data_IF_663133472077
#
_entry.id   IF_663133472077
#
_cell.length_a   1.000
_cell.length_b   1.000
_cell.length_c   1.000
_cell.angle_alpha   90.00
_cell.angle_beta   90.00
_cell.angle_gamma   90.00
#
_symmetry.space_group_name_H-M   'P 1'
#
loop_
_entity.id
_entity.type
_entity.pdbx_description
1 polymer ?
#
# COMPACT_ATOMS: atom_id res chain seq x y z
N UNK A 1 -17.41 32.73 -17.11
CA UNK A 1 -17.90 32.56 -15.99
C UNK A 1 -18.41 31.83 -15.92
N UNK A 2 -17.83 30.58 -15.78
CA UNK A 2 -18.37 29.29 -15.95
C UNK A 2 -17.92 28.09 -15.39
N UNK A 3 -17.07 28.21 -14.48
CA UNK A 3 -15.87 27.29 -13.85
C UNK A 3 -16.80 26.31 -12.61
N UNK A 4 -18.02 26.61 -12.27
CA UNK A 4 -18.50 25.71 -10.98
C UNK A 4 -19.71 24.55 -11.29
N UNK A 5 -19.13 23.55 -12.55
CA UNK A 5 -19.81 22.37 -12.82
C UNK A 5 -18.92 21.17 -12.99
N UNK A 6 -17.75 21.56 -13.24
CA UNK A 6 -17.20 20.52 -14.11
C UNK A 6 -16.72 19.63 -12.87
N UNK A 7 -16.51 19.89 -11.75
CA UNK A 7 -16.09 19.06 -10.26
C UNK A 7 -17.30 18.25 -10.13
N UNK A 8 -18.31 18.51 -9.94
CA UNK A 8 -19.23 17.44 -9.51
C UNK A 8 -19.74 16.13 -10.73
N UNK A 9 -18.99 16.32 -11.78
CA UNK A 9 -19.44 14.89 -12.50
C UNK A 9 -18.20 14.36 -12.69
N UNK A 10 -16.93 14.91 -11.75
CA UNK A 10 -15.39 13.99 -12.12
C UNK A 10 -15.67 12.35 -11.03
N UNK A 11 -15.19 11.70 -11.46
CA UNK A 11 -14.89 10.51 -11.36
C UNK A 11 -13.80 10.55 -10.10
N UNK A 12 -14.38 9.32 -9.15
CA UNK A 12 -12.70 9.51 -7.94
C UNK A 12 -12.00 8.46 -8.31
N UNK A 13 -12.07 7.65 -9.25
CA UNK A 13 -11.20 7.12 -10.18
C UNK A 13 -10.18 7.93 -11.29
N UNK A 14 -10.38 8.77 -11.30
CA UNK A 14 -10.29 9.90 -12.62
C UNK A 14 -8.85 11.01 -11.41
N UNK A 15 -9.87 11.98 -10.52
CA UNK A 15 -9.27 12.40 -9.35
C UNK A 15 -7.89 11.42 -8.71
N UNK A 16 -8.12 10.53 -8.28
CA UNK A 16 -7.15 9.78 -7.75
C UNK A 16 -5.53 9.47 -8.42
N UNK A 17 -6.06 9.12 -10.06
CA UNK A 17 -4.86 8.94 -11.43
C UNK A 17 -4.08 10.24 -10.98
N UNK A 18 -5.09 11.63 -11.27
CA UNK A 18 -4.15 12.95 -11.35
C UNK A 18 -3.81 12.96 -10.00
N UNK A 19 -4.07 12.92 -8.94
CA UNK A 19 -3.57 13.13 -7.66
C UNK A 19 -1.76 12.44 -7.28
N UNK A 20 -2.01 11.10 -7.97
CA UNK A 20 -0.48 10.24 -8.36
C UNK A 20 -0.13 11.28 -8.75
N UNK A 21 -0.36 10.85 -9.78
CA UNK A 21 0.32 11.77 -10.84
C UNK A 21 1.41 13.54 -10.31
N UNK A 22 0.19 14.07 -10.01
CA UNK A 22 0.81 15.40 -9.38
C UNK A 22 1.60 15.49 -8.37
N UNK A 23 1.03 14.70 -7.28
CA UNK A 23 1.58 14.83 -5.41
C UNK A 23 2.69 13.85 -5.40
N UNK A 24 2.63 12.22 -6.07
CA UNK A 24 3.31 10.90 -5.77
C UNK A 24 4.60 11.25 -6.38
N UNK A 25 4.70 11.18 -8.22
CA UNK A 25 5.20 11.04 -9.37
C UNK A 25 6.76 11.64 -8.99
N UNK A 26 7.39 11.04 -9.06
CA UNK A 26 9.32 11.65 -8.89
C UNK A 26 8.98 11.86 -7.22
N UNK A 27 8.28 12.24 -6.15
CA UNK A 27 8.31 12.48 -5.41
C UNK A 27 8.61 11.10 -4.23
N UNK A 28 8.32 10.19 -4.24
CA UNK A 28 8.23 8.71 -3.65
C UNK A 28 8.81 7.61 -4.69
N UNK A 29 9.61 6.39 -3.56
CA UNK A 29 10.58 5.41 -4.53
C UNK A 29 9.53 4.76 -5.64
N UNK A 30 9.92 3.96 -6.25
CA UNK A 30 9.13 3.41 -7.32
C UNK A 30 8.18 2.15 -6.86
N UNK A 31 9.10 1.15 -5.96
CA UNK A 31 8.22 0.23 -4.92
C UNK A 31 7.08 0.65 -4.42
N UNK A 32 7.40 2.38 -3.97
CA UNK A 32 5.63 2.78 -2.93
C UNK A 32 5.07 3.44 -4.53
N UNK A 33 5.31 3.83 -5.11
CA UNK A 33 4.55 4.11 -6.72
C UNK A 33 3.60 3.07 -7.16
N UNK A 34 4.24 1.93 -7.58
CA UNK A 34 3.77 0.86 -7.63
C UNK A 34 2.53 -0.01 -6.46
N UNK A 35 2.60 0.42 -5.50
CA UNK A 35 1.48 0.28 -4.83
C UNK A 35 0.65 1.47 -5.17
N UNK A 36 0.20 2.48 -5.32
CA UNK A 36 -0.63 3.48 -5.16
C UNK A 36 -0.98 3.22 -6.75
N UNK A 37 -0.53 2.88 -7.78
CA UNK A 37 -0.82 1.98 -8.97
C UNK A 37 -1.86 0.82 -9.11
N UNK A 38 -1.52 0.05 -7.54
CA UNK A 38 -2.19 -1.11 -7.99
C UNK A 38 -3.95 -0.87 -7.03
N UNK A 39 -3.64 0.11 -6.21
CA UNK A 39 -5.15 1.06 -5.33
C UNK A 39 -5.56 1.48 -6.45
N UNK A 40 -5.11 2.20 -7.45
CA UNK A 40 -6.04 2.92 -8.64
C UNK A 40 -6.65 1.85 -9.44
N UNK A 41 -5.80 0.60 -9.55
CA UNK A 41 -6.65 -0.63 -10.34
C UNK A 41 -7.71 -1.54 -9.75
N UNK A 42 -7.35 -1.07 -8.27
CA UNK A 42 -8.81 -1.69 -7.28
C UNK A 42 -9.76 -0.79 -7.36
N UNK A 43 -9.52 0.38 -7.60
CA UNK A 43 -10.56 1.81 -7.63
C UNK A 43 -11.61 1.40 -9.22
N UNK A 44 -10.90 1.30 -9.99
CA UNK A 44 -11.33 0.78 -11.31
C UNK A 44 -11.78 -0.27 -11.68
N UNK A 45 -11.94 -1.41 -10.44
CA UNK A 45 -12.65 -2.27 -10.37
C UNK A 45 -13.92 -2.23 -9.37
N UNK A 46 -14.05 -1.71 -8.40
CA UNK A 46 -14.63 -1.54 -6.92
C UNK A 46 -15.72 -0.59 -7.18
N UNK A 47 -15.48 0.42 -7.96
CA UNK A 47 -16.53 1.93 -8.37
C UNK A 47 -16.20 2.35 -9.38
N UNK A 48 -15.97 1.95 -10.45
CA UNK A 48 -15.40 2.81 -11.80
C UNK A 48 -16.09 3.76 -12.04
N UNK A 49 -17.81 4.08 -11.45
CA UNK A 49 -18.81 5.18 -11.75
C UNK A 49 -18.93 6.21 -10.59
N UNK A 50 -18.19 5.84 -9.45
CA UNK A 50 -18.57 6.65 -8.39
C UNK A 50 -18.04 7.81 -8.74
N UNK A 51 -18.69 9.17 -8.58
CA UNK A 51 -18.67 10.28 -8.65
C UNK A 51 -18.14 10.54 -7.40
N UNK A 52 -16.78 11.85 -7.49
CA UNK A 52 -16.26 12.23 -6.03
C UNK A 52 -17.27 13.11 -5.52
N UNK A 53 -18.14 13.85 -5.93
CA UNK A 53 -19.07 14.36 -5.26
C UNK A 53 -20.15 13.03 -4.43
N UNK A 54 -20.05 11.76 -4.68
CA UNK A 54 -21.34 10.74 -4.07
C UNK A 54 -19.92 10.26 -2.93
N UNK A 55 -18.70 10.71 -2.85
CA UNK A 55 -17.96 9.90 -1.72
C UNK A 55 -18.02 9.97 -0.59
N UNK A 56 -19.37 9.33 0.36
CA UNK A 56 -20.16 9.62 1.29
C UNK A 56 -18.76 8.60 2.18
N UNK A 57 -19.93 8.98 3.12
CA UNK A 57 -19.41 7.62 4.34
C UNK A 57 -19.60 6.10 4.26
N UNK A 58 -20.78 5.80 3.30
CA UNK A 58 -21.18 4.57 3.44
C UNK A 58 -20.72 4.02 2.24
N UNK A 59 -20.24 4.72 1.25
CA UNK A 59 -19.71 4.51 -0.45
C UNK A 59 -18.01 4.45 0.10
N UNK A 60 -17.74 5.09 0.86
CA UNK A 60 -16.67 4.58 1.10
C UNK A 60 -16.67 2.86 2.36
N UNK A 61 -17.05 3.15 2.99
CA UNK A 61 -17.39 1.94 3.48
C UNK A 61 -17.32 0.94 2.76
N UNK A 62 -18.34 0.96 1.66
CA UNK A 62 -18.44 -0.03 1.01
C UNK A 62 -17.33 -0.67 0.46
N UNK A 63 -16.18 0.51 -0.39
CA UNK A 63 -15.13 0.66 -0.88
C UNK A 63 -14.24 -0.48 -0.54
N UNK A 64 -14.12 0.20 1.07
CA UNK A 64 -12.97 -0.81 1.50
C UNK A 64 -13.76 -2.27 2.43
N UNK A 65 -15.10 -2.19 2.38
CA UNK A 65 -15.49 -4.09 2.49
C UNK A 65 -15.65 -4.48 1.16
N UNK A 66 -15.45 -4.04 0.15
CA UNK A 66 -15.08 -4.72 -1.11
C UNK A 66 -13.70 -5.31 -1.22
N UNK A 67 -12.92 -4.51 -0.84
CA UNK A 67 -11.40 -4.62 -1.53
C UNK A 67 -11.40 -5.66 0.05
N UNK A 68 -11.52 -5.33 1.30
CA UNK A 68 -11.50 -6.79 2.15
C UNK A 68 -11.72 -8.37 2.44
N UNK A 69 -12.70 -8.23 1.03
CA UNK A 69 -13.10 -9.67 0.96
C UNK A 69 -12.04 -10.45 0.04
N UNK A 70 -11.23 -10.03 -0.63
CA UNK A 70 -9.97 -10.20 -1.21
C UNK A 70 -8.85 -10.69 -0.64
N UNK A 71 -8.68 -9.58 0.83
CA UNK A 71 -7.28 -9.12 0.87
C UNK A 71 -7.69 -9.30 2.94
N UNK A 72 -6.40 -9.25 3.20
CA UNK A 72 -5.93 -9.41 4.85
C UNK A 72 -6.02 -8.23 5.33
N UNK A 73 -6.44 -7.83 6.44
CA UNK A 73 -6.95 -6.93 7.48
C UNK A 73 -5.54 -5.87 7.71
N UNK A 74 -4.61 -6.03 7.24
CA UNK A 74 -3.43 -5.30 7.25
C UNK A 74 -2.99 -4.78 6.04
N UNK A 75 -3.51 -5.59 4.32
CA UNK A 75 -3.04 -5.11 3.49
C UNK A 75 -4.62 -4.19 3.35
N UNK A 76 -5.66 -3.84 3.82
CA UNK A 76 -6.67 -3.61 3.64
C UNK A 76 -6.45 -1.97 4.42
N UNK A 77 -5.84 -2.47 5.44
CA UNK A 77 -5.43 -0.82 6.29
C UNK A 77 -4.54 -0.31 5.12
N UNK A 78 -3.43 -0.74 4.50
CA UNK A 78 -2.41 -0.20 3.83
C UNK A 78 -3.43 0.78 2.97
N UNK A 79 -4.57 -0.23 2.36
CA UNK A 79 -4.89 0.29 1.07
C UNK A 79 -6.13 1.65 1.15
N UNK A 80 -6.65 1.40 2.70
CA UNK A 80 -7.23 2.57 3.44
C UNK A 80 -6.45 3.86 3.78
N UNK A 81 -4.75 4.01 3.98
CA UNK A 81 -4.09 4.95 4.08
C UNK A 81 -3.57 5.33 2.77
N UNK A 82 -3.39 4.85 1.45
CA UNK A 82 -3.45 5.26 0.96
C UNK A 82 -4.52 5.97 -0.39
N UNK A 83 -5.56 5.81 0.24
CA UNK A 83 -6.35 6.19 0.05
C UNK A 83 -7.10 7.43 0.40
N UNK A 84 -7.07 7.68 1.88
CA UNK A 84 -6.93 8.71 2.88
C UNK A 84 -6.27 9.83 2.49
N UNK A 85 -5.33 9.58 2.09
CA UNK A 85 -4.17 11.20 1.81
C UNK A 85 -5.02 11.86 0.45
N UNK A 86 -5.32 11.09 -0.54
CA UNK A 86 -6.10 12.12 -1.35
C UNK A 86 -7.70 12.76 -1.10
N UNK A 87 -8.51 11.58 -0.32
CA UNK A 87 -9.44 12.00 0.14
C UNK A 87 -9.24 13.37 0.75
N UNK A 88 -8.28 13.62 2.00
CA UNK A 88 -8.84 14.84 2.67
C UNK A 88 -7.75 15.88 1.63
N UNK A 89 -7.34 15.58 0.51
CA UNK A 89 -6.60 16.76 -0.10
C UNK A 89 -7.83 17.19 -0.58
N UNK A 90 -9.02 16.03 -1.02
CA UNK A 90 -9.87 16.26 -1.73
C UNK A 90 -11.34 17.11 -1.28
N UNK A 91 -11.11 16.85 0.16
CA UNK A 91 -11.94 17.37 1.05
C UNK A 91 -11.31 18.76 1.51
N UNK A 92 -9.98 19.25 1.86
CA UNK A 92 -9.48 20.26 1.66
C UNK A 92 -9.66 21.64 0.36
N UNK A 93 -9.54 20.72 -0.59
CA UNK A 93 -10.02 21.41 -2.11
C UNK A 93 -11.65 21.91 -2.10
N UNK A 94 -12.59 21.25 -1.01
CA UNK A 94 -13.87 21.65 -1.37
C UNK A 94 -14.65 20.77 -2.17
N UNK A 95 -13.92 19.57 -2.99
CA UNK A 95 -14.51 18.70 -3.60
C UNK A 95 -14.94 17.55 -3.00
N UNK A 96 -15.04 17.12 -2.10
CA UNK A 96 -15.87 16.31 -1.01
C UNK A 96 -16.18 17.26 0.31
N UNK A 97 -17.84 17.06 0.60
CA UNK A 97 -18.16 18.44 1.43
C UNK A 97 -17.40 17.21 3.10
N UNK A 98 -17.43 16.84 3.30
CA UNK A 98 -16.94 16.19 4.43
C UNK A 98 -15.82 14.40 4.96
N UNK A 99 -14.84 14.76 5.38
CA UNK A 99 -13.90 13.54 5.26
C UNK A 99 -14.75 12.02 5.61
N UNK A 100 -15.06 11.64 4.67
CA UNK A 100 -15.88 9.87 4.59
C UNK A 100 -14.95 8.99 5.66
N UNK A 101 -13.61 9.09 5.44
CA UNK A 101 -12.86 7.87 6.00
C UNK A 101 -12.33 8.27 7.59
N UNK A 102 -13.39 9.24 7.82
CA UNK A 102 -13.20 9.22 9.93
C UNK A 102 -13.92 7.95 10.38
N UNK A 103 -13.35 7.40 10.91
CA UNK A 103 -13.81 6.28 11.83
C UNK A 103 -14.65 4.89 10.92
N UNK A 104 -13.61 5.14 9.74
CA UNK A 104 -13.77 3.91 8.83
C UNK A 104 -13.54 2.42 9.77
N UNK A 105 -14.54 1.23 9.37
CA UNK A 105 -13.85 -0.18 9.93
C UNK A 105 -13.19 -1.29 9.18
N UNK A 106 -11.77 -1.17 9.48
CA UNK A 106 -10.83 -1.91 8.65
C UNK A 106 -11.05 -3.62 8.90
N UNK A 107 -12.00 -4.22 7.66
CA UNK A 107 -12.38 -5.94 7.77
C UNK A 107 -11.01 -6.63 7.24
N UNK A 108 -10.82 -7.98 7.03
CA UNK A 108 -10.34 -8.23 6.10
C UNK A 108 -9.88 -9.79 6.06
N UNK A 109 -9.58 -10.50 5.21
CA UNK A 109 -9.18 -12.12 5.50
C UNK A 109 -8.19 -12.09 6.96
N UNK A 110 -8.67 -12.96 7.99
CA UNK A 110 -7.27 -13.49 8.78
C UNK A 110 -6.24 -14.06 8.20
N UNK A 111 -5.06 -13.36 8.99
CA UNK A 111 -3.85 -13.64 8.42
C UNK A 111 -3.42 -14.99 7.87
N UNK A 112 -2.64 -15.07 7.13
CA UNK A 112 -2.08 -16.85 6.28
C UNK A 112 -1.21 -16.99 7.70
N UNK A 113 -1.08 -18.25 8.05
CA UNK A 113 -0.50 -18.74 8.96
C UNK A 113 0.76 -17.77 9.46
N UNK A 114 1.35 -17.73 10.58
CA UNK A 114 2.68 -16.42 10.68
C UNK A 114 3.79 -17.85 10.45
N UNK A 115 4.06 -17.34 9.35
CA UNK A 115 5.46 -17.88 9.02
C UNK A 115 6.32 -17.80 9.84
N UNK A 116 7.13 -18.18 10.81
CA UNK A 116 8.53 -18.11 11.63
C UNK A 116 9.20 -17.43 10.31
N UNK A 117 9.70 -15.87 10.40
CA UNK A 117 10.48 -15.16 9.59
C UNK A 117 11.75 -14.84 10.29
N UNK A 118 12.24 -15.36 11.41
CA UNK A 118 13.54 -16.02 12.07
C UNK A 118 13.73 -16.80 12.47
N UNK A 119 15.34 -17.17 12.14
CA UNK A 119 16.06 -18.43 12.77
C UNK A 119 16.06 -18.00 14.38
N UNK A 120 16.04 -19.18 14.64
CA UNK A 120 16.87 -19.29 16.24
C UNK A 120 17.78 -19.59 16.42
N UNK A 121 18.65 -18.98 17.60
CA UNK A 121 19.88 -19.25 17.79
C UNK A 121 20.50 -20.44 17.32
N UNK A 122 19.96 -21.81 17.49
CA UNK A 122 20.61 -22.74 17.40
C UNK A 122 20.15 -23.02 15.80
N UNK A 123 19.24 -22.73 15.09
CA UNK A 123 18.92 -23.21 13.71
C UNK A 123 19.70 -21.95 12.52
N UNK A 124 20.12 -20.90 13.61
CA UNK A 124 21.35 -19.68 12.76
C UNK A 124 23.07 -20.38 12.93
N UNK A 125 23.07 -21.21 14.02
CA UNK A 125 24.10 -22.22 14.13
C UNK A 125 24.36 -23.14 13.59
N UNK A 126 23.67 -23.70 13.16
CA UNK A 126 23.60 -24.54 11.90
C UNK A 126 23.61 -24.48 10.56
N UNK A 127 22.47 -23.38 10.12
CA UNK A 127 23.04 -22.77 8.98
C UNK A 127 24.12 -22.58 9.14
N UNK A 128 25.23 -21.46 9.56
CA UNK A 128 26.50 -20.89 9.58
C UNK A 128 27.71 -22.14 9.57
N UNK A 129 27.28 -23.54 10.08
CA UNK A 129 28.42 -24.67 10.32
C UNK A 129 28.32 -24.93 8.77
N UNK A 130 27.12 -25.19 8.08
CA UNK A 130 26.89 -26.09 6.65
C UNK A 130 27.40 -24.86 5.34
N UNK A 131 28.36 -23.96 6.02
CA UNK A 131 28.47 -22.92 4.94
C UNK A 131 29.79 -22.98 3.91
N UNK A 132 29.64 -23.24 2.78
CA UNK A 132 31.12 -23.61 2.22
C UNK A 132 31.57 -22.65 1.75
N UNK A 133 32.91 -22.02 2.37
CA UNK A 133 33.24 -20.67 2.32
C UNK A 133 34.70 -20.73 1.68
N UNK A 134 34.58 -20.95 -0.08
CA UNK A 134 35.49 -21.00 -0.79
C UNK A 134 36.15 -19.35 -1.03
N UNK A 135 37.28 -19.66 -1.76
CA UNK A 135 38.23 -18.80 -2.06
C UNK A 135 37.70 -17.54 -2.67
N UNK A 136 36.59 -17.18 -3.11
CA UNK A 136 35.96 -16.05 -4.01
C UNK A 136 34.21 -15.92 -3.18
N UNK A 137 34.04 -14.13 -3.54
CA UNK A 137 32.62 -13.94 -3.09
C UNK A 137 31.79 -15.01 -3.52
N UNK A 138 30.55 -15.94 -2.70
CA UNK A 138 29.74 -16.56 -2.93
C UNK A 138 28.07 -16.28 -2.01
N UNK A 139 27.24 -16.82 -2.05
CA UNK A 139 26.06 -16.65 -1.79
C UNK A 139 26.42 -16.86 -0.04
N UNK A 140 27.31 -17.63 0.36
CA UNK A 140 27.66 -18.18 1.56
C UNK A 140 28.28 -17.24 2.55
N UNK A 141 29.47 -16.21 1.39
CA UNK A 141 29.64 -15.22 2.30
C UNK A 141 29.13 -13.99 2.46
N UNK A 142 27.80 -13.95 2.01
CA UNK A 142 26.68 -12.65 2.15
C UNK A 142 26.06 -13.38 3.06
N UNK A 143 25.38 -14.77 3.04
CA UNK A 143 24.67 -14.98 4.72
C UNK A 143 25.46 -14.89 5.66
N UNK A 144 27.05 -15.20 5.69
CA UNK A 144 27.88 -15.15 6.48
C UNK A 144 28.13 -13.55 7.03
N UNK A 145 28.34 -12.99 6.01
CA UNK A 145 28.12 -11.33 6.53
C UNK A 145 26.86 -10.81 7.10
N UNK A 146 25.62 -10.90 6.41
CA UNK A 146 24.37 -10.76 7.00
C UNK A 146 24.20 -11.56 8.53
N UNK A 147 24.50 -12.38 8.74
CA UNK A 147 24.44 -13.15 10.19
C UNK A 147 25.01 -12.52 10.80
N UNK A 148 26.23 -12.21 10.82
CA UNK A 148 27.65 -11.61 11.56
C UNK A 148 27.30 -10.13 11.81
N UNK A 149 26.61 -9.07 10.48
CA UNK A 149 26.47 -7.87 11.18
C UNK A 149 25.48 -7.12 11.36
N UNK A 150 24.32 -8.20 11.17
CA UNK A 150 22.64 -7.66 11.07
C UNK A 150 22.03 -6.74 9.93
N UNK A 151 23.09 -6.83 8.90
CA UNK A 151 22.72 -5.92 7.67
C UNK A 151 21.08 -6.47 6.92
N UNK A 152 20.36 -5.56 6.96
CA UNK A 152 19.48 -6.28 5.72
C UNK A 152 19.97 -6.59 4.84
N UNK A 153 19.63 -7.71 3.48
CA UNK A 153 19.78 -8.36 2.56
C UNK A 153 20.03 -7.20 1.33
N UNK A 154 19.22 -5.82 1.59
CA UNK A 154 19.87 -4.43 0.61
C UNK A 154 20.81 -3.81 1.00
N UNK A 155 21.26 -3.73 2.13
CA UNK A 155 21.87 -3.10 2.47
C UNK A 155 23.87 -3.66 2.11
N UNK A 156 23.59 -4.89 2.03
CA UNK A 156 25.01 -5.96 1.72
C UNK A 156 24.95 -6.22 0.20
N UNK A 157 24.02 -6.00 -0.51
CA UNK A 157 24.46 -6.05 -2.01
C UNK A 157 24.96 -4.92 -2.64
#
# INVERSE_FOLDING_TARGET
>A
MTEGNTNAETLFCDYYEQWISVYKEGAIREVTMKKYRLTQAWLGRLIPDLKLADMDRVNYQKLINGYAEHHERQTTMDFHHQLKGAILDAVDEGLIQRDPTRKAIIKGKPPCSKKTKYLNQFELHAVLADLELGKGPSWDWLILLVAKTGLRFSEAL
#
